data_IF_645074899715
#
_entry.id   IF_645074899715
#
_cell.length_a   1.000
_cell.length_b   1.000
_cell.length_c   1.000
_cell.angle_alpha   90.00
_cell.angle_beta   90.00
_cell.angle_gamma   90.00
#
_symmetry.space_group_name_H-M   'P 1'
#
loop_
_entity.id
_entity.type
_entity.pdbx_description
1 polymer ?
#
# COMPACT_ATOMS: atom_id res chain seq x y z
N UNK A 1 3.00 12.10 7.47
CA UNK A 1 3.02 11.26 6.62
C UNK A 1 2.77 11.57 5.18
N UNK A 2 3.05 10.38 4.11
CA UNK A 2 2.65 10.66 3.04
C UNK A 2 1.57 9.74 2.63
N UNK A 3 0.23 9.93 1.77
CA UNK A 3 -0.91 9.77 1.67
C UNK A 3 -0.78 9.01 0.19
N UNK A 4 -0.97 7.56 -0.04
CA UNK A 4 -1.29 7.39 -1.08
C UNK A 4 -2.89 6.95 -1.32
N UNK A 5 -3.44 6.84 -2.40
CA UNK A 5 -4.97 7.19 -2.50
C UNK A 5 -5.40 5.01 -2.86
N UNK A 6 -6.12 4.73 -2.97
CA UNK A 6 -6.94 3.57 -3.26
C UNK A 6 -6.86 3.37 -4.69
N UNK A 7 -7.79 2.33 -5.52
CA UNK A 7 -8.49 1.97 -6.51
C UNK A 7 -7.68 1.32 -7.42
N UNK A 8 -6.95 0.20 -7.16
CA UNK A 8 -6.43 -0.90 -7.89
C UNK A 8 -5.14 -0.67 -8.52
N UNK A 9 -4.81 0.54 -8.81
CA UNK A 9 -3.71 1.54 -9.61
C UNK A 9 -4.52 1.94 -10.48
N UNK A 10 -5.78 1.99 -10.71
CA UNK A 10 -5.99 1.99 -12.52
C UNK A 10 -6.87 3.38 -12.00
N UNK A 11 -7.56 3.77 -10.92
CA UNK A 11 -8.54 4.34 -10.82
C UNK A 11 -8.25 5.44 -9.29
N UNK A 12 -9.40 6.41 -9.05
CA UNK A 12 -8.82 7.50 -7.77
C UNK A 12 -7.87 8.60 -8.01
N UNK A 13 -8.02 9.36 -7.41
CA UNK A 13 -7.48 10.61 -7.72
C UNK A 13 -7.09 11.66 -6.17
N UNK A 14 -6.69 12.20 -5.91
CA UNK A 14 -6.23 13.31 -4.89
C UNK A 14 -7.79 13.89 -3.79
N UNK A 15 -8.46 14.57 -5.01
CA UNK A 15 -9.42 15.19 -4.64
C UNK A 15 -10.71 14.02 -3.89
N UNK A 16 -10.83 13.00 -4.86
CA UNK A 16 -11.64 12.13 -4.41
C UNK A 16 -11.41 11.54 -2.44
N UNK A 17 -10.01 11.80 -2.53
CA UNK A 17 -9.82 11.21 -1.34
C UNK A 17 -9.82 12.92 -0.37
N UNK A 18 -9.92 13.79 -0.65
CA UNK A 18 -9.26 14.92 0.22
C UNK A 18 -10.24 15.33 1.60
N UNK A 19 -11.29 14.37 1.04
CA UNK A 19 -12.52 14.28 2.45
C UNK A 19 -11.74 13.59 3.44
N UNK A 20 -11.63 12.66 3.38
CA UNK A 20 -11.09 11.16 4.23
C UNK A 20 -9.78 11.71 5.11
N UNK A 21 -8.38 12.10 3.94
CA UNK A 21 -7.54 12.64 4.32
C UNK A 21 -7.68 13.82 5.19
N UNK A 22 -8.71 15.20 4.85
CA UNK A 22 -8.98 15.78 5.70
C UNK A 22 -9.18 15.70 6.72
N UNK A 23 -10.30 14.52 7.40
CA UNK A 23 -10.34 13.68 8.66
C UNK A 23 -9.35 13.22 9.42
N UNK A 24 -8.08 12.60 8.63
CA UNK A 24 -7.07 12.07 9.56
C UNK A 24 -6.53 13.31 10.30
N UNK A 25 -6.28 14.04 9.37
CA UNK A 25 -5.24 15.29 9.31
C UNK A 25 -5.88 16.11 10.54
N UNK A 26 -6.79 16.45 10.49
CA UNK A 26 -7.93 17.05 11.71
C UNK A 26 -7.98 16.36 13.12
N UNK A 27 -8.74 15.07 12.98
CA UNK A 27 -8.13 14.11 14.28
C UNK A 27 -6.97 13.99 15.21
N UNK A 28 -5.69 13.83 14.34
CA UNK A 28 -4.22 12.88 14.79
C UNK A 28 -3.60 14.65 14.70
N UNK A 29 -3.41 15.76 14.51
CA UNK A 29 -2.80 16.60 13.93
C UNK A 29 -1.91 16.48 13.26
N UNK A 30 -1.30 15.52 12.61
CA UNK A 30 -0.43 14.93 11.76
C UNK A 30 -0.87 15.17 9.85
N UNK A 31 -0.21 16.10 9.72
CA UNK A 31 0.20 17.01 8.45
C UNK A 31 0.35 15.58 7.14
N UNK A 32 -0.63 15.72 6.47
CA UNK A 32 -0.57 14.46 5.17
C UNK A 32 -0.17 15.14 3.49
N UNK A 33 0.80 14.66 3.41
CA UNK A 33 1.32 14.85 1.68
C UNK A 33 0.29 13.68 0.93
N UNK A 34 -0.98 13.89 0.45
CA UNK A 34 -1.24 13.25 -0.79
C UNK A 34 -0.69 13.44 -2.19
N UNK A 35 -0.66 12.08 -2.43
CA UNK A 35 0.50 11.65 -3.30
C UNK A 35 -0.54 11.57 -4.96
N UNK A 36 -0.62 12.35 -6.05
CA UNK A 36 -1.08 11.90 -7.22
C UNK A 36 -0.46 11.11 -7.91
N UNK A 37 -0.15 10.22 -7.77
CA UNK A 37 1.03 9.30 -8.56
C UNK A 37 0.17 9.07 -10.23
N UNK A 38 0.99 8.83 -10.99
CA UNK A 38 0.31 8.03 -12.32
C UNK A 38 0.35 6.76 -12.54
N UNK A 39 -1.09 6.68 -13.16
CA UNK A 39 -1.76 5.07 -13.02
C UNK A 39 -1.58 4.47 -13.92
N UNK A 40 -1.94 3.07 -13.74
CA UNK A 40 -2.07 2.13 -14.99
C UNK A 40 -3.04 2.52 -15.63
N UNK A 41 -3.35 1.98 -16.94
CA UNK A 41 -2.48 0.85 -17.86
C UNK A 41 -1.27 2.30 -18.61
N UNK A 42 -1.72 3.54 -18.54
CA UNK A 42 -1.08 4.39 -19.29
C UNK A 42 0.21 4.38 -18.66
N UNK A 43 0.46 4.30 -17.18
CA UNK A 43 1.94 4.58 -16.50
C UNK A 43 1.80 2.63 -15.40
N UNK A 44 2.53 1.71 -16.16
CA UNK A 44 2.16 0.55 -15.62
C UNK A 44 3.30 0.33 -15.01
N UNK A 45 3.58 -0.33 -13.92
CA UNK A 45 4.94 -0.72 -12.92
C UNK A 45 5.96 -0.61 -13.53
N UNK A 46 7.44 -0.13 -13.54
CA UNK A 46 6.79 0.71 -12.02
C UNK A 46 6.55 2.30 -12.05
N UNK A 47 6.26 2.67 -12.76
CA UNK A 47 5.83 4.29 -12.92
C UNK A 47 5.70 4.60 -11.94
N UNK A 48 3.97 4.08 -10.86
CA UNK A 48 3.54 4.68 -9.64
C UNK A 48 4.48 4.88 -8.70
N UNK A 49 5.12 3.59 -8.40
CA UNK A 49 6.23 2.98 -7.35
C UNK A 49 7.53 4.65 -7.37
N UNK A 50 7.53 4.66 -8.83
CA UNK A 50 8.97 5.58 -8.80
C UNK A 50 8.69 7.11 -8.74
N UNK A 51 7.32 7.28 -8.66
CA UNK A 51 6.20 8.63 -8.44
C UNK A 51 6.38 8.36 -6.80
N UNK A 52 5.58 7.71 -6.44
CA UNK A 52 5.57 7.03 -4.75
C UNK A 52 7.30 7.68 -4.21
N UNK A 53 8.21 7.02 -4.71
CA UNK A 53 9.53 7.25 -3.96
C UNK A 53 10.18 8.47 -4.13
N UNK A 54 9.89 9.12 -5.49
CA UNK A 54 10.21 10.87 -5.62
C UNK A 54 9.68 11.64 -4.70
N UNK A 55 7.99 11.60 -4.69
CA UNK A 55 7.90 12.10 -3.23
C UNK A 55 7.99 11.74 -2.00
N UNK A 56 8.62 10.61 -1.82
CA UNK A 56 9.12 10.49 -0.28
C UNK A 56 10.40 11.66 -0.72
N UNK A 57 11.49 11.26 -0.89
CA UNK A 57 12.69 11.78 -1.52
C UNK A 57 12.43 13.61 -1.78
N UNK A 58 11.58 13.88 -1.60
CA UNK A 58 11.22 15.27 -2.08
C UNK A 58 10.39 15.76 -0.80
N UNK A 59 9.90 15.13 -0.17
CA UNK A 59 9.30 15.35 1.52
C UNK A 59 10.35 15.39 2.42
N UNK A 60 11.33 14.37 2.41
CA UNK A 60 12.62 14.19 3.00
C UNK A 60 13.79 15.08 3.24
N UNK A 61 14.00 15.61 1.66
CA UNK A 61 14.83 16.38 1.46
C UNK A 61 14.47 17.96 1.71
N UNK A 62 13.49 18.69 1.37
CA UNK A 62 12.76 19.75 1.54
C UNK A 62 12.07 19.71 3.34
N UNK A 63 12.15 18.57 3.65
CA UNK A 63 11.37 18.22 5.34
C UNK A 63 11.82 19.70 6.57
N UNK A 64 13.11 20.35 6.20
CA UNK A 64 12.92 21.29 7.37
C UNK A 64 11.89 23.07 6.54
N UNK A 65 12.19 22.82 5.38
CA UNK A 65 11.27 23.63 4.86
C UNK A 65 9.86 23.81 5.08
N UNK A 66 9.08 22.46 5.36
CA UNK A 66 7.75 22.29 5.37
C UNK A 66 8.11 21.92 6.85
N UNK A 67 8.23 21.75 7.69
CA UNK A 67 8.56 22.12 8.84
C UNK A 67 7.92 20.65 9.75
N UNK A 68 8.72 19.45 9.03
CA UNK A 68 8.61 18.22 9.05
C UNK A 68 9.82 17.45 9.91
N UNK A 69 9.79 16.54 10.83
CA UNK A 69 11.33 16.21 11.20
C UNK A 69 11.20 14.55 10.55
N UNK A 70 12.44 14.75 9.52
CA UNK A 70 12.71 13.88 8.38
C UNK A 70 12.86 12.10 8.93
N UNK A 71 13.02 12.22 10.18
CA UNK A 71 13.22 10.88 11.14
C UNK A 71 11.55 10.44 11.61
N UNK A 72 10.53 11.36 11.41
CA UNK A 72 9.42 10.82 11.49
C UNK A 72 8.35 10.46 10.07
N UNK A 73 8.97 10.34 9.02
CA UNK A 73 8.25 10.73 8.18
C UNK A 73 7.93 8.70 7.75
N UNK A 74 6.17 8.59 8.12
CA UNK A 74 5.28 7.34 7.91
C UNK A 74 4.62 7.48 6.61
N UNK A 75 4.56 6.29 6.05
CA UNK A 75 3.62 6.51 4.84
C UNK A 75 1.94 5.67 5.12
N UNK A 76 0.90 6.04 4.59
CA UNK A 76 -0.37 5.47 4.82
C UNK A 76 -1.01 5.31 3.27
N UNK A 77 -1.66 4.22 2.98
CA UNK A 77 -2.49 3.76 2.08
C UNK A 77 -3.71 3.10 2.46
N UNK A 78 -4.27 3.33 1.54
CA UNK A 78 -5.93 2.11 1.66
C UNK A 78 -5.90 1.19 0.32
N UNK A 79 -6.43 0.16 0.35
CA UNK A 79 -6.59 -0.63 -0.91
C UNK A 79 -5.36 -0.70 -1.35
N UNK A 80 -5.10 -0.48 -2.73
CA UNK A 80 -3.82 -0.24 -4.00
C UNK A 80 -2.78 0.69 -3.65
N UNK A 81 -3.01 1.79 -2.06
CA UNK A 81 -2.42 2.48 -1.99
C UNK A 81 -2.00 1.90 -0.59
N UNK A 82 -2.74 0.99 0.19
CA UNK A 82 -1.74 0.49 1.23
C UNK A 82 -0.91 -0.83 0.64
N UNK A 83 -0.91 -1.37 -0.74
CA UNK A 83 -0.01 -1.88 -1.36
C UNK A 83 1.65 -0.86 -1.75
N UNK A 84 0.49 0.11 -2.20
CA UNK A 84 2.19 1.30 -2.99
C UNK A 84 2.55 1.79 -1.59
N UNK A 85 2.06 1.92 -0.17
CA UNK A 85 2.73 2.16 1.10
C UNK A 85 3.83 1.05 1.56
N UNK A 86 3.45 -0.03 1.60
CA UNK A 86 4.28 -1.33 2.03
C UNK A 86 5.57 -1.35 0.69
N UNK A 87 5.05 -1.44 -0.47
CA UNK A 87 6.17 -1.80 -2.20
C UNK A 87 7.20 -0.65 -1.95
N UNK A 88 6.82 0.91 -1.00
CA UNK A 88 7.78 1.81 -1.41
C UNK A 88 8.76 1.42 0.11
N UNK A 89 8.29 0.80 1.16
CA UNK A 89 8.79 0.65 2.74
C UNK A 89 10.06 -0.19 2.00
N UNK A 90 9.56 -1.31 1.15
CA UNK A 90 10.67 -2.60 0.42
C UNK A 90 11.66 -1.37 -0.69
N UNK A 91 10.85 -0.84 -1.31
CA UNK A 91 12.09 0.01 -1.93
C UNK A 91 12.96 0.75 -1.39
N UNK A 92 12.41 1.59 -0.56
CA UNK A 92 13.31 2.36 -0.06
C UNK A 92 14.23 1.69 1.45
N UNK A 93 14.33 0.85 1.45
CA UNK A 93 15.11 0.43 2.45
C UNK A 93 15.88 -0.34 1.54
N UNK A 94 15.36 -1.33 0.44
CA UNK A 94 16.43 -1.62 -0.62
C UNK A 94 17.76 -1.02 -1.09
N UNK A 95 17.04 0.45 -1.28
CA UNK A 95 17.68 1.80 -2.07
C UNK A 95 18.76 2.78 -0.93
N UNK A 96 18.42 2.07 0.90
CA UNK A 96 19.01 2.27 1.38
C UNK A 96 18.61 3.81 2.11
N UNK A 97 17.47 4.36 1.67
CA UNK A 97 16.47 5.44 2.34
C UNK A 97 15.79 6.09 1.29
N UNK A 98 14.95 7.07 1.68
CA UNK A 98 14.87 7.55 2.82
C UNK A 98 14.44 6.88 3.96
N UNK A 99 14.22 6.67 5.32
CA UNK A 99 13.77 5.92 6.27
C UNK A 99 12.57 6.38 6.32
N UNK A 100 11.69 5.69 5.89
CA UNK A 100 10.35 5.54 6.60
C UNK A 100 10.49 4.90 8.40
N UNK A 101 9.72 5.55 9.09
CA UNK A 101 9.20 5.64 10.73
C UNK A 101 8.44 4.55 10.83
N UNK A 102 7.35 4.63 9.59
CA UNK A 102 6.20 3.38 9.90
C UNK A 102 5.38 3.52 9.01
N UNK A 103 4.96 2.20 8.30
CA UNK A 103 3.72 2.18 7.54
C UNK A 103 2.51 1.75 7.79
N UNK A 104 1.52 2.32 7.47
CA UNK A 104 0.19 2.16 7.71
C UNK A 104 -0.69 1.58 6.63
N UNK A 105 -0.96 0.29 6.88
CA UNK A 105 -1.77 -0.48 5.44
C UNK A 105 -3.14 -0.45 5.85
N UNK A 106 -4.13 0.14 4.96
CA UNK A 106 -5.28 -0.41 5.39
C UNK A 106 -5.73 -0.88 4.20
N UNK A 107 -6.83 -2.00 4.57
CA UNK A 107 -6.83 -3.38 3.53
C UNK A 107 -6.30 -3.47 2.19
N UNK A 108 -4.67 -3.77 2.47
CA UNK A 108 -3.88 -3.14 1.19
C UNK A 108 -3.74 -4.25 0.24
N UNK A 109 -3.50 -3.65 -1.00
CA UNK A 109 -3.81 -5.06 -2.30
C UNK A 109 -1.94 -5.07 -1.86
N UNK A 110 -1.59 -6.80 -2.08
CA UNK A 110 -0.44 -7.23 -1.69
C UNK A 110 0.19 -7.96 -2.77
N UNK A 111 -0.79 -8.73 -2.61
CA UNK A 111 -0.75 -10.00 -3.80
C UNK A 111 -1.15 -9.79 -5.54
N UNK A 112 -0.18 -10.34 -6.45
CA UNK A 112 -0.62 -10.49 -7.86
C UNK A 112 -1.09 -11.60 -8.19
N UNK A 113 -1.56 -12.38 -7.12
CA UNK A 113 -2.24 -13.64 -7.60
C UNK A 113 -3.44 -14.23 -7.01
N UNK A 114 -4.20 -12.92 -6.37
CA UNK A 114 -5.75 -13.20 -5.37
C UNK A 114 -6.45 -12.90 -6.57
N UNK A 115 -7.01 -14.11 -7.16
CA UNK A 115 -7.61 -14.23 -8.25
C UNK A 115 -8.74 -15.45 -8.06
N UNK A 116 -8.43 -16.24 -6.91
CA UNK A 116 -9.43 -17.60 -6.98
C UNK A 116 -10.24 -16.76 -6.00
N UNK A 117 -11.55 -16.81 -6.36
CA UNK A 117 -12.90 -17.09 -5.96
C UNK A 117 -13.24 -17.69 -4.76
N UNK A 118 -13.44 -16.70 -3.62
CA UNK A 118 -13.56 -17.15 -2.17
C UNK A 118 -15.53 -17.17 -2.40
N UNK A 119 -16.38 -17.64 -2.09
CA UNK A 119 -17.62 -17.80 -2.16
C UNK A 119 -18.18 -17.43 -0.90
N UNK A 120 -17.56 -17.55 0.40
CA UNK A 120 -18.39 -16.57 1.14
C UNK A 120 -17.92 -15.34 1.38
N UNK A 121 -16.55 -14.19 0.95
CA UNK A 121 -16.54 -13.15 0.24
C UNK A 121 -17.07 -12.52 -0.62
N UNK A 122 -17.12 -13.35 -1.79
CA UNK A 122 -17.17 -12.41 -3.44
C UNK A 122 -18.92 -12.29 -3.30
N UNK A 123 -20.37 -12.40 -2.28
CA UNK A 123 -21.09 -11.69 -2.51
C UNK A 123 -20.93 -10.64 -1.88
N UNK A 124 -19.86 -9.97 -1.45
CA UNK A 124 -19.72 -8.81 -0.29
C UNK A 124 -18.63 -7.79 -0.88
N UNK A 125 -18.30 -8.16 -1.81
CA UNK A 125 -16.64 -7.56 -2.38
C UNK A 125 -17.01 -6.59 -3.02
N UNK A 126 -17.18 -5.18 -2.06
CA UNK A 126 -16.50 -3.91 -2.90
C UNK A 126 -15.77 -3.71 -4.16
N UNK A 127 -14.44 -4.36 -3.79
CA UNK A 127 -13.77 -4.85 -5.02
C UNK A 127 -13.11 -6.39 -4.50
N UNK A 128 -14.03 -6.58 -6.57
CA UNK A 128 -13.58 -7.74 -6.36
C UNK A 128 -12.75 -8.62 -7.39
N UNK A 129 -12.76 -10.03 -7.55
CA UNK A 129 -12.17 -10.89 -8.20
C UNK A 129 -11.80 -10.14 -9.95
N UNK A 130 -12.84 -10.22 -10.34
CA UNK A 130 -13.04 -9.62 -11.45
C UNK A 130 -12.33 -7.98 -11.69
N UNK A 131 -11.90 -7.37 -10.49
CA UNK A 131 -11.61 -6.34 -10.67
C UNK A 131 -10.52 -6.49 -10.53
N UNK A 132 -9.79 -6.71 -9.89
CA UNK A 132 -8.25 -7.58 -9.92
C UNK A 132 -7.76 -8.66 -11.28
N UNK A 133 -8.65 -9.65 -12.00
CA UNK A 133 -8.39 -9.48 -12.90
C UNK A 133 -7.89 -8.22 -14.19
N UNK A 134 -8.61 -7.02 -14.23
CA UNK A 134 -8.72 -6.18 -14.70
C UNK A 134 -6.88 -5.24 -14.34
N UNK A 135 -7.28 -5.27 -13.14
CA UNK A 135 -6.11 -4.13 -12.49
C UNK A 135 -4.79 -4.70 -12.63
N UNK A 136 -4.89 -5.72 -12.19
CA UNK A 136 -3.70 -6.64 -12.40
C UNK A 136 -2.58 -6.67 -13.34
N UNK A 137 -3.46 -7.02 -14.60
CA UNK A 137 -2.95 -7.10 -15.97
C UNK A 137 -2.18 -5.61 -16.78
N UNK A 138 -3.53 -4.59 -16.22
CA UNK A 138 -3.23 -2.91 -16.42
C UNK A 138 -1.78 -2.69 -15.93
N UNK A 139 -1.04 -2.92 -14.57
CA UNK A 139 -0.73 -2.64 -14.00
C UNK A 139 1.13 -2.93 -14.03
N UNK A 140 0.71 -4.80 -14.62
CA UNK A 140 2.11 -5.64 -14.84
C UNK A 140 2.30 -6.43 -15.97
N UNK A 141 1.03 -6.06 -17.19
CA UNK A 141 0.85 -6.46 -18.10
C UNK A 141 0.64 -8.11 -17.91
N UNK A 142 1.69 -8.93 -19.24
CA UNK A 142 1.57 -10.06 -19.25
C UNK A 142 2.76 -10.75 -17.76
N UNK A 143 3.28 -10.21 -17.17
CA UNK A 143 3.93 -10.46 -16.15
C UNK A 143 3.00 -10.98 -14.74
N UNK A 144 1.58 -10.70 -14.93
CA UNK A 144 0.61 -10.61 -13.57
C UNK A 144 0.47 -12.56 -12.90
N UNK A 145 0.43 -12.87 -12.14
CA UNK A 145 0.74 -13.78 -11.87
C UNK A 145 1.93 -14.45 -11.71
N UNK A 146 3.33 -14.03 -12.70
CA UNK A 146 3.95 -14.76 -13.20
C UNK A 146 5.16 -15.31 -11.57
N UNK A 147 6.32 -15.88 -12.36
CA UNK A 147 7.39 -16.38 -11.66
C UNK A 147 7.94 -15.35 -10.82
N UNK A 148 8.72 -14.23 -11.63
CA UNK A 148 9.22 -13.05 -11.49
C UNK A 148 8.77 -12.06 -11.09
N UNK A 149 7.34 -11.47 -10.73
CA UNK A 149 7.25 -9.98 -9.93
C UNK A 149 8.00 -9.85 -8.67
N UNK A 150 8.82 -8.94 -9.04
CA UNK A 150 9.09 -8.36 -7.51
C UNK A 150 8.48 -8.23 -6.30
N UNK A 151 8.59 -8.20 -5.13
CA UNK A 151 8.39 -7.49 -3.83
C UNK A 151 7.88 -6.36 -3.93
N UNK A 152 8.61 -5.72 -4.99
CA UNK A 152 8.22 -4.22 -4.96
C UNK A 152 6.98 -3.96 -5.86
N UNK A 153 6.37 -5.06 -6.82
CA UNK A 153 5.43 -4.79 -7.37
C UNK A 153 4.23 -5.60 -6.64
N UNK A 154 4.42 -6.58 -5.77
CA UNK A 154 3.29 -7.37 -5.08
C UNK A 154 4.34 -7.32 -3.93
N UNK A 155 3.90 -6.89 -3.23
CA UNK A 155 4.71 -7.07 -1.20
C UNK A 155 4.51 -8.33 -0.52
N UNK A 156 3.44 -9.24 -1.01
CA UNK A 156 3.00 -10.60 -0.76
C UNK A 156 4.26 -11.53 -1.04
N UNK A 157 5.30 -11.18 -2.23
CA UNK A 157 6.29 -11.81 -2.11
C UNK A 157 7.30 -11.92 -1.82
N UNK A 158 7.47 -11.05 -0.80
CA UNK A 158 8.67 -10.33 0.05
C UNK A 158 9.47 -12.29 0.18
N UNK A 159 10.67 -11.93 0.36
CA UNK A 159 11.14 -13.41 1.14
C UNK A 159 11.79 -12.60 2.76
N UNK A 160 12.70 -11.72 2.47
CA UNK A 160 13.29 -11.02 4.10
C UNK A 160 12.47 -9.91 4.17
N UNK A 161 11.66 -10.06 5.43
CA UNK A 161 11.08 -8.56 6.05
C UNK A 161 11.85 -7.73 7.11
N UNK A 162 13.38 -8.36 7.04
CA UNK A 162 14.04 -7.88 7.47
C UNK A 162 14.28 -6.13 7.60
N UNK A 163 14.36 -5.02 8.59
CA UNK A 163 14.63 -3.97 8.67
C UNK A 163 13.86 -2.95 7.50
N UNK A 164 12.38 -3.58 7.60
CA UNK A 164 11.40 -2.65 7.41
C UNK A 164 10.69 -1.86 8.38
N UNK A 165 10.02 -0.79 8.34
CA UNK A 165 9.68 0.05 8.89
C UNK A 165 7.88 -0.55 10.13
N UNK A 166 7.91 -0.42 11.54
CA UNK A 166 6.84 -0.43 12.52
C UNK A 166 5.70 -0.54 11.36
N UNK A 167 4.74 -1.81 11.58
CA UNK A 167 3.35 -1.87 10.76
C UNK A 167 2.43 -1.87 11.65
N UNK A 168 1.32 -0.83 11.23
CA UNK A 168 -0.05 -1.18 11.56
C UNK A 168 -0.95 -1.88 10.06
N UNK A 169 -1.44 -2.98 10.44
CA UNK A 169 -2.24 -3.20 9.14
C UNK A 169 -3.24 -3.66 9.17
N UNK A 170 -4.91 -3.34 8.72
CA UNK A 170 -6.03 -3.84 8.95
C UNK A 170 -6.41 -4.52 7.58
N UNK A 171 -7.71 -4.81 7.87
CA UNK A 171 -8.21 -5.43 6.36
C UNK A 171 -9.99 -6.23 7.18
N UNK A 172 -10.94 -5.90 6.47
CA UNK A 172 -11.98 -6.65 6.58
C UNK A 172 -12.27 -7.80 6.19
N UNK A 173 -13.12 -8.94 7.20
CA UNK A 173 -13.24 -9.99 7.03
C UNK A 173 -13.97 -10.25 5.44
N UNK A 174 -14.99 -9.46 5.07
CA UNK A 174 -15.52 -9.93 3.67
C UNK A 174 -14.58 -9.09 2.67
N UNK A 175 -13.39 -9.36 3.08
CA UNK A 175 -12.32 -8.44 1.94
C UNK A 175 -11.33 -9.42 1.30
N UNK A 176 -11.44 -9.64 -0.02
CA UNK A 176 -10.62 -10.27 -0.99
C UNK A 176 -9.08 -9.91 -0.47
N UNK A 177 -8.68 -9.19 -0.18
CA UNK A 177 -7.14 -9.08 0.51
C UNK A 177 -7.22 -9.29 1.76
N UNK A 178 -7.92 -10.11 2.24
CA UNK A 178 -7.85 -10.76 3.89
C UNK A 178 -6.80 -11.38 3.72
N UNK A 179 -6.52 -12.16 2.90
CA UNK A 179 -5.27 -13.95 3.33
C UNK A 179 -3.87 -13.12 3.08
N UNK A 180 -4.37 -12.66 2.00
CA UNK A 180 -2.68 -11.70 1.80
C UNK A 180 -2.10 -10.58 2.82
N UNK A 181 -3.12 -10.07 3.49
CA UNK A 181 -2.73 -8.69 4.61
C UNK A 181 -2.38 -9.49 5.73
N UNK A 182 -2.93 -10.53 6.21
CA UNK A 182 -2.85 -11.64 7.23
C UNK A 182 -1.28 -12.46 7.16
N UNK A 183 -1.17 -12.75 5.68
CA UNK A 183 0.05 -13.23 5.39
C UNK A 183 1.27 -12.08 5.54
N UNK A 184 1.11 -11.58 5.43
CA UNK A 184 1.95 -10.42 5.54
C UNK A 184 2.67 -9.67 6.85
N UNK A 185 1.52 -9.31 7.40
CA UNK A 185 1.80 -9.34 8.70
C UNK A 185 2.29 -10.39 9.64
N UNK A 186 2.02 -11.77 9.11
CA UNK A 186 2.91 -12.72 9.76
C UNK A 186 4.44 -12.66 9.46
N UNK A 187 4.61 -11.54 8.38
CA UNK A 187 5.68 -12.33 7.67
C UNK A 187 6.95 -10.80 8.13
N UNK A 188 5.84 -9.87 8.66
CA UNK A 188 6.65 -8.91 9.24
C UNK A 188 7.12 -9.91 10.21
N UNK A 189 5.76 -9.95 11.19
CA UNK A 189 6.28 -10.24 12.46
C UNK A 189 7.47 -11.54 12.47
N UNK A 190 7.57 -12.35 11.97
CA UNK A 190 8.57 -13.30 11.93
C UNK A 190 9.76 -12.95 12.23
N UNK A 191 10.10 -11.81 10.99
CA UNK A 191 11.37 -11.02 10.79
C UNK A 191 11.47 -10.27 11.53
N UNK A 192 10.81 -10.28 12.73
CA UNK A 192 11.13 -8.86 14.15
C UNK A 192 10.87 -7.64 14.10
N UNK A 193 9.70 -7.23 12.92
CA UNK A 193 9.37 -5.96 12.53
C UNK A 193 8.40 -5.60 13.38
N UNK A 194 8.13 -5.07 13.90
CA UNK A 194 6.68 -4.55 15.09
C UNK A 194 5.77 -4.48 14.50
N UNK A 195 4.54 -5.21 14.68
CA UNK A 195 3.40 -5.24 13.33
C UNK A 195 2.14 -5.24 14.90
N UNK A 196 0.87 -4.30 14.88
CA UNK A 196 0.10 -4.21 14.98
C UNK A 196 -1.16 -4.89 13.28
N UNK A 197 -1.95 -5.51 13.88
CA UNK A 197 -2.87 -6.29 13.29
C UNK A 197 -3.98 -6.54 13.54
N UNK A 198 -5.29 -5.44 12.62
CA UNK A 198 -6.75 -6.01 13.11
C UNK A 198 -7.87 -6.30 11.74
N UNK A 199 -8.02 -7.28 12.12
CA UNK A 199 -9.46 -7.97 11.49
C UNK A 199 -10.08 -7.68 11.70
N UNK A 200 -11.37 -6.54 11.03
CA UNK A 200 -12.58 -6.20 11.19
C UNK A 200 -13.66 -7.09 10.71
N UNK A 201 -14.55 -7.68 11.73
CA UNK A 201 -15.33 -9.07 11.50
C UNK A 201 -16.43 -8.40 11.01
N UNK A 202 -17.19 -8.76 9.74
CA UNK A 202 -17.92 -8.40 9.02
C UNK A 202 -18.32 -7.17 8.02
N UNK A 203 -16.58 -6.66 8.29
CA UNK A 203 -16.76 -5.06 7.64
C UNK A 203 -15.89 -6.13 6.06
N UNK A 204 -16.62 -5.30 4.67
CA UNK A 204 -15.78 -5.55 3.39
C UNK A 204 -14.67 -4.51 3.41
N UNK A 205 -14.09 -4.39 2.28
CA UNK A 205 -13.22 -3.17 1.82
C UNK A 205 -13.34 -2.00 2.64
#
# INVERSE_FOLDING_TARGET
MLFFHGGGHILGHIDLFDGPVSRYVSTTGVPMLSVEYRRAPEHPFPTPLEDAYTALRRLHDHATELGVDPARIGVLGDSAGGGMAAALSILARDRGGPVIARQILIMPMLDDRTTEIAPHVAPYALWSYDDNLTALPALLGDAAGGPDVPATAAPARLEDAAGLPPAYVEVGQLDVFRDESLAYATKLSRAGVPVEFHLHPGAPH
#
